data_IF_231875821251
#
_entry.id   IF_231875821251
#
_cell.length_a   1.000
_cell.length_b   1.000
_cell.length_c   1.000
_cell.angle_alpha   90.00
_cell.angle_beta   90.00
_cell.angle_gamma   90.00
#
_symmetry.space_group_name_H-M   'P 1'
#
loop_
_entity.id
_entity.type
_entity.pdbx_description
1 polymer ?
#
# COMPACT_ATOMS: atom_id res chain seq x y z
N UNK A 1 -0.87 4.37 -19.06
CA UNK A 1 -2.00 2.93 -20.12
C UNK A 1 -1.30 3.62 -21.49
N UNK A 2 -1.57 4.49 -21.64
CA UNK A 2 -0.77 5.13 -23.27
C UNK A 2 0.75 4.34 -23.82
N UNK A 3 1.55 4.36 -22.60
CA UNK A 3 3.03 3.88 -22.87
C UNK A 3 2.98 2.01 -22.81
N UNK A 4 1.54 1.70 -22.97
CA UNK A 4 1.51 -0.04 -23.48
C UNK A 4 2.08 -0.37 -22.19
N UNK A 5 2.39 -0.40 -21.23
CA UNK A 5 2.74 -0.57 -19.66
C UNK A 5 1.60 -1.85 -19.36
N UNK A 6 1.82 -2.95 -18.29
CA UNK A 6 0.67 -3.58 -17.93
C UNK A 6 0.21 -3.40 -16.42
N UNK A 7 1.36 -2.61 -15.92
CA UNK A 7 1.00 -2.20 -14.60
C UNK A 7 1.65 -0.69 -13.97
N UNK A 8 1.15 -0.43 -12.72
CA UNK A 8 1.85 0.77 -11.90
C UNK A 8 1.60 0.49 -10.48
N UNK A 9 2.24 1.02 -9.79
CA UNK A 9 2.44 1.09 -8.19
C UNK A 9 2.41 2.51 -7.82
N UNK A 10 1.28 2.64 -7.21
CA UNK A 10 0.86 3.74 -6.66
C UNK A 10 2.22 3.82 -5.12
N UNK A 11 2.23 5.57 -5.17
CA UNK A 11 3.90 5.88 -4.26
C UNK A 11 2.64 6.23 -2.95
N UNK A 12 2.39 5.60 -2.04
CA UNK A 12 1.93 5.86 -0.78
C UNK A 12 2.47 6.76 0.67
N UNK A 13 3.84 6.91 0.50
CA UNK A 13 4.52 8.16 0.99
C UNK A 13 3.89 8.99 1.55
N UNK A 14 2.89 9.94 0.56
CA UNK A 14 2.50 11.27 1.27
C UNK A 14 1.46 10.47 2.17
N UNK A 15 0.70 9.59 2.27
CA UNK A 15 -0.07 9.11 3.41
C UNK A 15 0.23 9.07 4.40
N UNK A 16 1.94 7.44 4.41
CA UNK A 16 2.91 7.22 5.48
C UNK A 16 3.10 8.43 5.84
N UNK A 17 3.46 9.60 5.54
CA UNK A 17 3.71 11.10 6.18
C UNK A 17 2.86 11.62 6.84
N UNK A 18 1.68 11.38 6.69
CA UNK A 18 0.65 12.60 7.38
C UNK A 18 0.58 12.40 8.73
N UNK A 19 0.59 13.57 8.87
CA UNK A 19 0.50 13.91 10.34
C UNK A 19 -0.77 14.45 11.05
N UNK A 20 -1.80 14.59 9.96
CA UNK A 20 -3.04 15.15 10.67
C UNK A 20 -4.08 13.91 9.86
N UNK A 21 -4.96 14.02 10.66
CA UNK A 21 -6.05 13.14 10.19
C UNK A 21 -6.82 13.80 8.73
N UNK A 22 -6.33 15.42 8.45
CA UNK A 22 -7.18 15.74 7.54
C UNK A 22 -5.99 15.50 6.47
N UNK A 23 -4.99 15.50 6.74
CA UNK A 23 -4.18 15.70 5.52
C UNK A 23 -4.08 13.68 5.21
N UNK A 24 -4.09 13.02 6.56
CA UNK A 24 -4.43 11.63 6.09
C UNK A 24 -5.80 11.14 5.28
N UNK A 25 -6.74 11.97 5.37
CA UNK A 25 -7.99 11.67 4.42
C UNK A 25 -7.79 12.00 3.15
N UNK A 26 -7.03 13.27 2.81
CA UNK A 26 -7.10 13.54 1.48
C UNK A 26 -6.01 12.90 0.54
N UNK A 27 -5.01 12.60 1.34
CA UNK A 27 -3.97 11.40 0.43
C UNK A 27 -4.62 9.81 0.58
N UNK A 28 -5.64 9.46 1.21
CA UNK A 28 -6.15 8.45 0.80
C UNK A 28 -7.39 8.35 0.00
N UNK A 29 -8.21 9.80 -0.22
CA UNK A 29 -9.03 9.62 -1.07
C UNK A 29 -8.13 9.85 -2.78
N UNK A 30 -6.78 10.97 -2.69
CA UNK A 30 -6.35 10.75 -3.94
C UNK A 30 -5.86 8.93 -4.20
N UNK A 31 -5.30 8.56 -3.43
CA UNK A 31 -5.37 7.21 -3.99
C UNK A 31 -6.35 6.25 -3.97
N UNK A 32 -7.59 6.28 -3.89
CA UNK A 32 -8.78 5.61 -4.30
C UNK A 32 -8.88 6.06 -5.42
N UNK A 33 -8.54 7.23 -5.78
CA UNK A 33 -8.99 7.92 -6.80
C UNK A 33 -8.05 7.57 -8.16
N UNK A 34 -6.87 7.59 -7.72
CA UNK A 34 -5.70 7.13 -8.74
C UNK A 34 -6.13 5.66 -8.86
N UNK A 35 -5.86 4.66 -7.93
CA UNK A 35 -6.70 3.09 -8.31
C UNK A 35 -7.66 2.70 -9.06
N UNK A 36 -9.00 3.81 -8.70
CA UNK A 36 -10.13 3.39 -9.89
C UNK A 36 -9.65 3.82 -11.27
N UNK A 37 -8.94 5.12 -11.46
CA UNK A 37 -8.95 5.36 -12.73
C UNK A 37 -7.56 4.51 -13.66
N UNK A 38 -6.45 3.91 -13.11
CA UNK A 38 -5.50 2.95 -13.54
C UNK A 38 -6.81 2.04 -14.12
N UNK A 39 -7.04 0.98 -13.07
CA UNK A 39 -7.91 -0.09 -12.96
C UNK A 39 -9.27 0.07 -14.03
N UNK A 40 -9.43 1.47 -14.13
CA UNK A 40 -10.33 1.69 -15.56
C UNK A 40 -9.47 1.79 -16.91
N UNK A 41 -8.35 2.24 -16.82
CA UNK A 41 -7.40 2.20 -17.98
C UNK A 41 -6.66 0.84 -17.95
N UNK A 42 -7.17 -0.60 -17.23
CA UNK A 42 -6.82 -2.33 -17.23
C UNK A 42 -5.43 -2.06 -17.13
N UNK A 43 -4.34 -1.40 -16.00
CA UNK A 43 -3.41 -1.50 -15.47
C UNK A 43 -3.80 -2.39 -14.77
N UNK A 44 -2.78 -3.12 -13.84
CA UNK A 44 -2.70 -3.89 -13.01
C UNK A 44 -2.39 -2.79 -11.44
N UNK A 45 -3.06 -2.58 -10.67
CA UNK A 45 -2.34 -1.55 -10.03
C UNK A 45 -2.28 -2.48 -8.61
N UNK A 46 -0.69 -1.61 -8.37
CA UNK A 46 0.00 -2.14 -7.07
C UNK A 46 -0.02 -0.93 -6.35
N UNK A 47 0.72 -1.19 -4.72
CA UNK A 47 0.90 -0.41 -4.18
C UNK A 47 2.39 -0.10 -3.11
N UNK A 48 2.75 0.84 -2.76
CA UNK A 48 4.07 0.56 -1.76
C UNK A 48 4.42 1.77 -1.35
N UNK A 49 5.64 1.93 -0.79
CA UNK A 49 6.63 2.81 -0.53
C UNK A 49 5.80 3.72 1.33
N UNK A 50 6.55 2.90 2.56
CA UNK A 50 6.17 3.93 3.57
C UNK A 50 5.28 2.77 4.61
N UNK A 51 4.42 2.17 3.70
CA UNK A 51 3.12 0.85 3.96
C UNK A 51 3.88 0.15 4.99
N UNK A 52 3.35 0.11 6.49
CA UNK A 52 4.19 -0.33 7.54
C UNK A 52 2.76 -0.94 8.44
N UNK A 53 2.99 -1.80 9.71
CA UNK A 53 2.06 -2.25 10.44
C UNK A 53 1.06 -1.89 11.47
N UNK A 54 0.86 -0.18 11.04
CA UNK A 54 0.01 0.62 11.90
C UNK A 54 -0.79 1.29 11.05
N UNK A 55 0.06 1.47 9.49
CA UNK A 55 -0.99 2.36 8.57
C UNK A 55 -1.38 1.25 7.68
N UNK A 56 -0.95 -0.09 7.86
CA UNK A 56 -2.06 -1.44 6.64
C UNK A 56 -3.46 -1.13 6.59
N UNK A 57 -3.49 -0.85 7.67
CA UNK A 57 -5.13 -1.20 7.64
C UNK A 57 -5.95 0.32 6.79
N UNK A 58 -5.24 1.27 6.63
CA UNK A 58 -5.70 2.40 5.85
C UNK A 58 -5.85 1.92 4.38
N UNK A 59 -4.39 1.22 3.81
CA UNK A 59 -4.10 1.01 2.74
C UNK A 59 -5.38 -0.21 1.80
N UNK A 60 -6.29 -1.10 2.91
CA UNK A 60 -7.07 -1.87 2.45
C UNK A 60 -8.68 -0.63 2.68
N UNK A 61 -8.45 0.14 2.27
CA UNK A 61 -9.64 1.47 1.68
C UNK A 61 -9.44 1.39 0.42
N UNK A 62 -8.29 1.27 0.03
CA UNK A 62 -7.73 1.70 -1.52
C UNK A 62 -8.26 0.69 -2.20
N UNK A 63 -9.08 0.29 -3.66
CA UNK A 63 -9.09 -0.50 -4.01
C UNK A 63 -9.02 -0.70 -5.24
N UNK A 64 -9.00 -1.92 -5.57
CA UNK A 64 -8.07 -2.65 -7.24
C UNK A 64 -6.88 -2.90 -6.60
N UNK A 65 -6.42 -2.70 -5.89
CA UNK A 65 -4.77 -3.35 -5.43
C UNK A 65 -4.91 -4.53 -5.68
N UNK A 66 -3.77 -5.08 -6.65
CA UNK A 66 -3.16 -6.55 -6.44
C UNK A 66 -1.94 -6.99 -5.96
N UNK A 67 -1.00 -5.83 -5.37
CA UNK A 67 0.15 -6.74 -4.38
C UNK A 67 0.22 -5.37 -3.79
N UNK A 68 0.54 -5.49 -2.64
CA UNK A 68 1.78 -4.60 -1.60
C UNK A 68 3.23 -4.76 -1.56
N UNK A 69 4.06 -4.08 -2.11
CA UNK A 69 5.15 -3.65 -2.36
C UNK A 69 6.02 -3.33 -0.99
N UNK A 70 6.16 -3.64 0.14
CA UNK A 70 6.59 -3.20 1.43
C UNK A 70 8.14 -3.88 1.98
N UNK A 71 9.50 -2.98 2.20
CA UNK A 71 10.57 -2.90 2.16
C UNK A 71 10.66 -3.06 3.90
N UNK A 72 11.21 -1.35 4.08
CA UNK A 72 11.75 -0.64 5.20
C UNK A 72 10.99 -1.38 6.63
N UNK A 73 10.07 -1.50 6.68
CA UNK A 73 9.01 -1.48 7.78
C UNK A 73 8.98 -3.04 7.97
N UNK A 74 9.28 -4.19 7.54
CA UNK A 74 9.39 -5.11 7.61
C UNK A 74 11.14 -5.52 8.20
N UNK A 75 12.13 -4.75 7.16
CA UNK A 75 13.52 -5.22 7.71
C UNK A 75 13.99 -4.32 8.72
N UNK A 76 13.05 -3.35 8.87
CA UNK A 76 13.27 -2.81 10.34
C UNK A 76 12.23 -3.17 11.73
N UNK A 77 11.38 -4.31 11.35
CA UNK A 77 10.97 -5.23 12.09
C UNK A 77 11.74 -6.52 12.78
N UNK A 78 12.00 -6.71 11.46
CA UNK A 78 12.92 -7.92 11.76
C UNK A 78 14.64 -7.95 12.21
N UNK A 79 14.81 -6.96 12.49
CA UNK A 79 16.38 -6.52 13.57
C UNK A 79 15.81 -7.19 14.84
N UNK A 80 14.62 -7.17 15.35
CA UNK A 80 13.91 -7.27 16.63
C UNK A 80 13.59 -9.04 16.98
N UNK A 81 12.70 -9.25 15.75
CA UNK A 81 12.46 -10.49 15.58
C UNK A 81 12.46 -11.92 14.89
N UNK A 82 13.43 -11.18 13.97
CA UNK A 82 13.70 -11.59 12.77
C UNK A 82 12.76 -11.55 11.18
N UNK A 83 13.61 -12.18 10.33
CA UNK A 83 12.82 -11.66 9.07
C UNK A 83 11.68 -12.87 8.65
N UNK A 84 11.74 -14.23 9.16
CA UNK A 84 10.35 -14.77 9.20
C UNK A 84 9.24 -14.11 9.83
N UNK A 85 9.62 -13.84 11.13
CA UNK A 85 8.48 -13.26 12.03
C UNK A 85 7.64 -12.35 11.73
N UNK A 86 8.78 -11.09 11.01
CA UNK A 86 8.41 -9.79 10.48
C UNK A 86 7.14 -10.15 9.06
N UNK A 87 7.63 -10.95 8.08
CA UNK A 87 7.03 -11.21 7.53
C UNK A 87 5.31 -11.86 7.19
N UNK A 88 5.74 -12.82 8.10
CA UNK A 88 4.56 -13.54 8.88
C UNK A 88 3.70 -12.89 9.60
N UNK A 89 3.97 -11.71 10.38
CA UNK A 89 2.99 -10.12 10.98
C UNK A 89 2.80 -9.48 9.85
N UNK A 90 3.46 -9.37 8.93
CA UNK A 90 2.78 -8.41 7.96
C UNK A 90 1.49 -8.83 6.89
N UNK A 91 1.98 -10.10 6.91
CA UNK A 91 0.79 -10.69 6.22
C UNK A 91 -0.19 -11.27 7.25
N UNK A 92 -0.09 -11.64 8.20
CA UNK A 92 -1.24 -11.08 9.42
C UNK A 92 -2.17 -10.04 9.38
N UNK A 93 -1.21 -8.80 9.12
CA UNK A 93 -1.92 -7.50 9.09
C UNK A 93 -3.11 -7.17 7.75
N UNK A 94 -2.52 -7.74 6.69
CA UNK A 94 -2.91 -8.09 5.68
C UNK A 94 -4.23 -9.02 5.58
N UNK A 95 -4.43 -9.61 6.77
CA UNK A 95 -5.42 -10.66 6.89
C UNK A 95 -6.63 -9.98 5.85
N UNK A 96 -7.29 -10.91 5.56
CA UNK A 96 -8.58 -10.31 4.82
C UNK A 96 -8.90 -9.20 3.76
N UNK A 97 -7.46 -8.80 3.38
CA UNK A 97 -7.28 -8.48 2.23
C UNK A 97 -7.64 -9.06 0.72
N UNK A 98 -8.35 -8.35 0.20
CA UNK A 98 -8.91 -9.59 -1.11
C UNK A 98 -8.08 -9.52 -2.30
N UNK A 99 -7.49 -8.87 -2.43
CA UNK A 99 -6.72 -8.04 -3.54
C UNK A 99 -7.58 -8.14 -4.95
#
# INVERSE_FOLDING_TARGET
AELGVEMVELHTGKLANAFTEKIQKEELEQLRAAANAASESHLQVNAGHGINYKNIAMIHEVPCLTELNIGHSIISRAIWVGLETAVKEMLAAMANYPG
#
